data_IF_799084543430
#
_entry.id   IF_799084543430
#
_cell.length_a   1.000
_cell.length_b   1.000
_cell.length_c   1.000
_cell.angle_alpha   90.00
_cell.angle_beta   90.00
_cell.angle_gamma   90.00
#
_symmetry.space_group_name_H-M   'P 1'
#
loop_
_entity.id
_entity.type
_entity.pdbx_description
1 polymer ?
#
# COMPACT_ATOMS: atom_id res chain seq x y z
N UNK A 1 -4.94 23.69 -0.67
CA UNK A 1 -5.73 22.85 -1.27
C UNK A 1 -7.22 23.52 -1.49
N UNK A 2 -7.64 23.73 -2.56
CA UNK A 2 -9.29 24.20 -2.60
C UNK A 2 -10.27 23.57 -2.32
N UNK A 3 -10.22 22.45 -2.58
CA UNK A 3 -10.82 21.19 -1.83
C UNK A 3 -10.37 20.06 -1.38
N UNK A 4 -11.05 19.27 -0.19
CA UNK A 4 -10.36 18.19 0.09
C UNK A 4 -11.77 17.12 0.24
N UNK A 5 -11.55 16.21 -0.53
CA UNK A 5 -12.71 15.17 -0.75
C UNK A 5 -12.24 13.85 0.18
N UNK A 6 -12.45 13.22 0.96
CA UNK A 6 -11.69 11.76 1.75
C UNK A 6 -13.13 10.78 1.35
N UNK A 7 -12.73 9.58 0.70
CA UNK A 7 -13.24 8.31 0.73
C UNK A 7 -12.98 7.11 1.92
N UNK A 8 -13.81 7.13 2.51
CA UNK A 8 -13.34 6.31 3.95
C UNK A 8 -14.70 5.46 4.40
N UNK A 9 -14.26 3.88 4.62
CA UNK A 9 -15.50 3.23 5.42
C UNK A 9 -15.42 3.83 6.69
N UNK A 10 -14.82 4.79 7.50
CA UNK A 10 -14.96 5.11 8.82
C UNK A 10 -14.79 6.52 9.08
N UNK A 11 -15.53 7.38 10.02
CA UNK A 11 -14.77 8.87 10.17
C UNK A 11 -13.20 8.71 10.79
N UNK A 12 -12.34 8.94 9.69
CA UNK A 12 -11.04 8.63 10.75
C UNK A 12 -10.53 9.91 10.75
N UNK A 13 -9.36 10.52 11.22
CA UNK A 13 -9.02 11.44 11.68
C UNK A 13 -8.69 12.49 10.54
N UNK A 14 -8.44 12.56 9.20
CA UNK A 14 -8.44 13.05 8.01
C UNK A 14 -10.14 13.50 7.59
N UNK A 15 -10.41 12.73 7.98
CA UNK A 15 -12.34 13.30 7.44
C UNK A 15 -12.52 14.18 8.16
N UNK A 16 -11.65 14.57 9.06
CA UNK A 16 -12.51 15.77 10.32
C UNK A 16 -11.60 17.19 9.52
N UNK A 17 -10.91 17.09 8.34
CA UNK A 17 -10.18 17.77 7.69
C UNK A 17 -10.69 18.18 6.45
N UNK A 18 -11.56 17.27 5.78
CA UNK A 18 -12.49 17.35 4.72
C UNK A 18 -13.18 17.87 4.06
N UNK A 19 -13.39 18.44 3.05
CA UNK A 19 -14.74 19.70 2.67
C UNK A 19 -16.11 18.55 2.49
N UNK A 20 -15.88 17.40 1.81
CA UNK A 20 -16.86 16.49 1.35
C UNK A 20 -16.09 15.17 2.04
N UNK A 21 -17.36 13.99 2.68
CA UNK A 21 -16.53 12.62 2.86
C UNK A 21 -17.96 11.88 2.15
N UNK A 22 -17.55 11.24 1.50
CA UNK A 22 -18.21 9.57 0.49
C UNK A 22 -18.05 8.62 1.71
N UNK A 23 -18.86 8.22 2.03
CA UNK A 23 -18.88 6.72 2.63
C UNK A 23 -18.49 6.30 1.38
N UNK A 24 -17.54 4.88 1.76
CA UNK A 24 -17.50 3.98 1.10
C UNK A 24 -17.40 2.22 1.48
N UNK A 25 -17.57 1.54 0.77
CA UNK A 25 -17.57 -0.52 1.34
C UNK A 25 -16.76 -0.18 1.86
N UNK A 26 -16.58 -1.58 2.98
CA UNK A 26 -15.23 -2.06 3.09
C UNK A 26 -14.86 -3.23 2.09
N UNK A 27 -14.49 -4.27 2.28
CA UNK A 27 -13.71 -5.42 1.04
C UNK A 27 -14.95 -6.34 1.18
N UNK A 28 -15.67 -6.47 2.54
CA UNK A 28 -17.19 -7.46 2.83
C UNK A 28 -18.18 -7.06 1.52
N UNK A 29 -18.39 -5.72 1.20
CA UNK A 29 -19.29 -5.11 0.75
C UNK A 29 -19.70 -5.07 -0.85
N UNK A 30 -18.23 -5.38 -1.41
CA UNK A 30 -17.90 -5.48 -2.82
C UNK A 30 -17.15 -6.70 -3.44
N UNK A 31 -17.83 -6.64 -4.34
CA UNK A 31 -16.52 -7.44 -5.30
C UNK A 31 -15.57 -6.95 -5.95
N UNK A 32 -14.48 -7.76 -6.09
CA UNK A 32 -13.02 -6.94 -6.81
C UNK A 32 -12.37 -8.65 -7.20
N UNK A 33 -11.10 -8.16 -7.60
CA UNK A 33 -9.80 -9.02 -8.38
C UNK A 33 -8.74 -8.67 -7.07
N UNK A 34 -7.98 -9.63 -6.63
CA UNK A 34 -6.42 -9.07 -5.86
C UNK A 34 -5.63 -10.40 -6.93
N UNK A 35 -4.49 -10.09 -6.21
CA UNK A 35 -3.17 -10.98 -6.70
C UNK A 35 -2.17 -10.45 -5.15
N UNK A 36 -1.34 -12.16 -4.98
CA UNK A 36 -0.70 -11.89 -4.39
C UNK A 36 1.16 -11.76 -4.87
N UNK A 37 0.69 -11.57 -6.46
CA UNK A 37 2.42 -11.84 -7.09
C UNK A 37 3.69 -11.36 -6.60
N UNK A 38 3.21 -9.85 -5.78
CA UNK A 38 4.44 -9.39 -5.69
C UNK A 38 4.72 -9.45 -4.08
N UNK A 39 4.07 -9.69 -3.36
CA UNK A 39 4.32 -10.13 -1.98
C UNK A 39 4.19 -11.55 -1.05
N UNK A 40 3.14 -11.86 -1.80
CA UNK A 40 2.82 -13.62 -1.15
C UNK A 40 3.83 -14.72 -1.71
N UNK A 41 3.76 -15.60 -1.02
CA UNK A 41 4.70 -17.50 -1.27
C UNK A 41 3.87 -18.39 -2.44
N UNK A 42 3.09 -17.14 -2.91
CA UNK A 42 2.03 -18.04 -4.14
C UNK A 42 1.76 -16.63 -5.04
N UNK A 43 1.92 -17.31 -6.64
CA UNK A 43 1.78 -16.08 -7.54
C UNK A 43 -0.02 -16.96 -7.86
N UNK A 44 -0.48 -15.96 -7.02
CA UNK A 44 -2.02 -16.00 -6.80
C UNK A 44 -2.71 -15.16 -7.58
N UNK A 45 -3.92 -15.55 -8.66
CA UNK A 45 -4.95 -14.37 -8.70
C UNK A 45 -6.21 -15.07 -7.48
N UNK A 46 -6.93 -13.87 -6.87
CA UNK A 46 -8.10 -14.53 -5.92
C UNK A 46 -9.13 -13.40 -6.55
N UNK A 47 -10.64 -14.21 -6.56
CA UNK A 47 -12.02 -13.64 -6.82
C UNK A 47 -12.24 -13.28 -5.52
N UNK A 48 -12.38 -11.86 -4.68
CA UNK A 48 -12.52 -11.33 -3.82
C UNK A 48 -14.83 -11.25 -3.87
N UNK A 49 -15.50 -12.21 -4.02
CA UNK A 49 -17.02 -12.27 -3.72
C UNK A 49 -17.03 -10.87 -2.34
N UNK A 50 -18.25 -10.12 -2.99
CA UNK A 50 -19.23 -9.57 -2.00
C UNK A 50 -19.66 -10.34 -1.32
N UNK A 51 -19.79 -10.50 0.43
CA UNK A 51 -20.17 -11.54 1.33
C UNK A 51 -21.47 -10.69 2.43
N UNK A 52 -21.95 -9.48 2.10
CA UNK A 52 -23.10 -8.29 3.23
C UNK A 52 -23.26 -7.40 1.89
N UNK A 53 -24.46 -7.07 2.09
CA UNK A 53 -24.67 -5.47 1.44
C UNK A 53 -24.38 -4.52 2.05
N UNK A 54 -24.21 -3.34 0.96
CA UNK A 54 -23.59 -2.23 1.37
C UNK A 54 -24.57 -2.04 2.83
N UNK A 55 -23.53 -1.04 3.89
CA UNK A 55 -24.07 -0.50 5.21
C UNK A 55 -24.03 0.97 4.82
N UNK A 56 -25.77 1.35 5.07
CA UNK A 56 -25.83 2.77 4.48
C UNK A 56 -25.94 2.96 3.51
N UNK A 57 -25.03 4.24 3.52
CA UNK A 57 -25.39 4.88 2.15
C UNK A 57 -24.38 4.46 1.16
N UNK A 58 -23.31 3.62 2.26
CA UNK A 58 -21.72 3.32 1.18
C UNK A 58 -21.93 2.98 -0.23
N UNK A 59 -20.78 3.14 -1.37
CA UNK A 59 -20.97 3.39 -2.37
C UNK A 59 -18.98 2.47 -2.38
N UNK A 60 -18.66 1.78 -3.45
CA UNK A 60 -17.60 1.28 -3.90
C UNK A 60 -17.17 2.33 -4.51
N UNK A 61 -15.42 2.79 -4.24
CA UNK A 61 -14.77 3.83 -4.83
C UNK A 61 -15.01 3.99 -6.36
N UNK A 62 -15.37 2.48 -6.86
CA UNK A 62 -15.36 2.82 -8.17
C UNK A 62 -17.25 3.09 -8.53
N UNK A 63 -18.00 3.14 -7.60
CA UNK A 63 -19.37 3.49 -7.96
C UNK A 63 -19.13 5.37 -7.70
N UNK A 64 -18.61 5.49 -6.79
CA UNK A 64 -18.10 7.15 -6.29
C UNK A 64 -17.21 7.46 -7.43
N UNK A 65 -16.56 6.93 -8.08
CA UNK A 65 -15.78 7.35 -9.20
C UNK A 65 -16.45 8.09 -10.69
N UNK A 66 -17.72 6.61 -11.02
CA UNK A 66 -18.87 6.87 -11.47
C UNK A 66 -19.63 8.05 -11.66
N UNK A 67 -20.26 7.82 -10.18
CA UNK A 67 -21.15 9.45 -9.85
C UNK A 67 -20.54 10.93 -10.42
N UNK A 68 -19.45 10.59 -9.56
CA UNK A 68 -18.49 11.97 -10.32
C UNK A 68 -18.57 12.17 -11.94
N UNK A 69 -17.55 11.32 -12.56
CA UNK A 69 -17.89 11.43 -14.42
C UNK A 69 -18.77 11.93 -14.37
N UNK A 70 -20.50 10.97 -13.96
CA UNK A 70 -21.78 11.56 -14.35
C UNK A 70 -22.21 13.12 -14.32
N UNK A 71 -21.48 13.35 -13.25
CA UNK A 71 -21.74 14.88 -12.47
C UNK A 71 -21.20 15.54 -13.34
N UNK A 72 -20.20 15.59 -13.43
CA UNK A 72 -18.97 16.21 -14.80
C UNK A 72 -19.33 16.69 -15.76
N UNK A 73 -20.47 15.59 -16.65
CA UNK A 73 -20.95 15.56 -18.19
C UNK A 73 -21.41 16.73 -17.85
N UNK A 74 -22.38 17.51 -16.92
CA UNK A 74 -22.83 18.82 -17.05
C UNK A 74 -21.99 19.84 -17.99
N UNK A 75 -21.36 20.04 -17.62
CA UNK A 75 -20.15 20.79 -17.37
C UNK A 75 -19.35 20.49 -19.51
N UNK A 76 -19.93 19.68 -19.85
CA UNK A 76 -19.60 19.58 -21.44
C UNK A 76 -18.28 19.63 -21.44
N UNK A 77 -17.79 19.86 -22.97
CA UNK A 77 -16.74 19.94 -23.39
C UNK A 77 -15.63 18.90 -23.03
N UNK A 78 -14.47 18.99 -22.35
CA UNK A 78 -13.88 17.58 -22.00
C UNK A 78 -14.32 16.76 -20.61
N UNK A 79 -15.32 16.97 -20.39
CA UNK A 79 -16.18 16.10 -19.44
C UNK A 79 -17.47 15.15 -20.58
N UNK A 80 -17.47 15.36 -21.58
CA UNK A 80 -18.68 15.02 -22.95
C UNK A 80 -18.00 13.25 -22.63
N UNK A 81 -19.16 12.63 -22.43
CA UNK A 81 -19.30 11.03 -22.39
C UNK A 81 -18.54 10.37 -21.02
N UNK A 82 -18.20 11.55 -20.37
CA UNK A 82 -17.11 11.13 -19.35
C UNK A 82 -17.01 9.61 -18.80
N UNK A 83 -18.53 9.19 -18.81
CA UNK A 83 -18.61 8.37 -17.95
C UNK A 83 -18.66 7.10 -18.73
N UNK A 84 -19.06 6.81 -20.13
CA UNK A 84 -19.11 5.93 -20.72
C UNK A 84 -17.52 5.97 -21.45
N UNK A 85 -16.47 6.92 -21.16
CA UNK A 85 -15.06 6.45 -21.46
C UNK A 85 -14.35 5.84 -20.27
N UNK A 86 -15.16 6.02 -19.07
CA UNK A 86 -14.40 5.50 -18.52
C UNK A 86 -14.48 4.35 -18.33
N UNK A 87 -15.62 3.99 -18.40
CA UNK A 87 -16.77 2.52 -17.80
C UNK A 87 -16.52 1.34 -18.88
N UNK A 88 -16.01 2.38 -20.28
CA UNK A 88 -16.29 1.78 -21.74
C UNK A 88 -17.76 0.52 -22.08
N UNK A 89 -18.72 1.39 -21.04
CA UNK A 89 -20.00 0.58 -21.41
C UNK A 89 -19.69 -0.66 -20.53
N UNK A 90 -19.10 -1.22 -19.34
CA UNK A 90 -18.63 -2.44 -18.87
C UNK A 90 -19.28 -2.63 -17.92
N UNK A 91 -20.02 -3.43 -17.32
CA UNK A 91 -20.23 -3.70 -15.74
C UNK A 91 -19.06 -3.54 -15.08
N UNK A 92 -19.25 -3.98 -13.44
CA UNK A 92 -18.09 -4.45 -13.09
C UNK A 92 -17.53 -5.93 -12.89
N UNK A 93 -18.24 -6.68 -12.93
CA UNK A 93 -17.97 -7.87 -13.43
C UNK A 93 -17.16 -8.18 -14.49
N UNK A 94 -17.50 -7.52 -15.42
CA UNK A 94 -16.43 -7.60 -16.96
C UNK A 94 -15.13 -7.06 -16.65
N UNK A 95 -15.50 -5.98 -16.08
CA UNK A 95 -13.62 -5.64 -15.08
C UNK A 95 -12.95 -6.05 -14.83
N UNK A 96 -13.59 -6.71 -13.86
CA UNK A 96 -12.96 -8.09 -13.21
C UNK A 96 -12.68 -9.47 -13.74
N UNK A 97 -13.42 -9.53 -14.39
CA UNK A 97 -12.99 -10.60 -15.56
C UNK A 97 -12.00 -10.32 -16.42
N UNK A 98 -11.96 -8.74 -16.85
CA UNK A 98 -11.01 -8.41 -17.88
C UNK A 98 -9.63 -8.49 -16.74
N UNK A 99 -9.87 -8.01 -15.96
CA UNK A 99 -8.21 -7.99 -15.20
C UNK A 99 -7.74 -9.53 -14.81
N UNK A 100 -8.70 -10.28 -14.56
CA UNK A 100 -8.61 -12.27 -14.13
C UNK A 100 -8.15 -12.38 -16.05
N UNK A 101 -8.35 -11.98 -16.39
CA UNK A 101 -7.86 -12.46 -18.33
C UNK A 101 -6.83 -12.02 -18.47
N UNK A 102 -6.19 -10.67 -18.01
CA UNK A 102 -5.01 -10.00 -18.31
C UNK A 102 -4.12 -10.96 -17.55
N UNK A 103 -4.20 -11.25 -16.38
CA UNK A 103 -3.28 -11.67 -14.97
C UNK A 103 -2.00 -12.91 -15.36
N UNK A 104 -1.92 -13.02 -16.63
CA UNK A 104 -0.67 -14.21 -16.99
C UNK A 104 -1.38 -15.29 -16.77
N UNK A 105 -2.39 -15.65 -17.00
CA UNK A 105 -3.17 -17.29 -17.05
C UNK A 105 -3.01 -17.53 -18.46
N UNK A 106 -2.31 -18.76 -18.85
CA UNK A 106 -2.66 -19.20 -20.53
C UNK A 106 -4.19 -18.80 -20.77
N UNK A 107 -4.31 -19.05 -21.84
CA UNK A 107 -5.88 -18.68 -22.53
C UNK A 107 -6.71 -19.97 -22.00
N UNK A 108 -5.85 -21.09 -22.46
CA UNK A 108 -6.19 -22.63 -22.78
C UNK A 108 -6.67 -23.05 -20.96
N UNK A 109 -5.94 -22.26 -19.92
CA UNK A 109 -6.43 -22.53 -18.77
C UNK A 109 -7.41 -21.43 -17.79
N UNK A 110 -7.92 -20.71 -18.80
CA UNK A 110 -8.61 -19.80 -18.02
C UNK A 110 -9.95 -20.33 -17.92
N UNK A 111 -10.95 -20.73 -17.02
CA UNK A 111 -12.58 -20.80 -17.00
C UNK A 111 -12.71 -19.94 -16.32
N UNK A 112 -13.08 -18.58 -16.12
CA UNK A 112 -14.38 -17.54 -15.45
C UNK A 112 -15.06 -18.20 -14.45
N UNK A 113 -15.95 -19.20 -14.69
CA UNK A 113 -16.72 -19.95 -13.79
C UNK A 113 -15.96 -20.77 -12.87
N UNK A 114 -15.27 -21.23 -12.98
CA UNK A 114 -14.67 -22.25 -12.36
C UNK A 114 -13.52 -21.56 -11.07
N UNK A 115 -12.95 -20.00 -11.84
CA UNK A 115 -12.36 -18.79 -11.15
C UNK A 115 -13.52 -18.79 -10.14
N UNK A 116 -14.90 -18.02 -10.33
CA UNK A 116 -15.49 -17.54 -9.15
C UNK A 116 -15.95 -18.76 -8.24
N UNK A 117 -16.21 -19.77 -8.73
CA UNK A 117 -16.66 -21.19 -7.97
C UNK A 117 -15.47 -21.46 -6.95
N UNK A 118 -14.31 -21.32 -7.59
CA UNK A 118 -13.19 -21.68 -6.44
C UNK A 118 -12.55 -20.35 -6.16
N UNK A 119 -12.66 -19.05 -5.90
CA UNK A 119 -12.03 -17.98 -5.56
C UNK A 119 -10.55 -17.69 -5.89
N UNK A 120 -9.73 -18.31 -5.94
CA UNK A 120 -8.70 -18.66 -6.77
C UNK A 120 -8.26 -19.51 -7.77
N UNK A 121 -6.91 -18.76 -8.47
CA UNK A 121 -6.21 -19.79 -9.20
C UNK A 121 -4.96 -19.50 -9.14
N UNK A 122 -4.02 -20.59 -9.23
CA UNK A 122 -2.51 -20.37 -8.81
C UNK A 122 -1.76 -20.05 -10.54
N UNK A 123 -1.16 -19.52 -10.25
CA UNK A 123 -0.20 -18.66 -12.26
C UNK A 123 0.55 -19.97 -11.89
N UNK A 124 0.73 -20.81 -12.93
CA UNK A 124 1.79 -21.85 -13.16
C UNK A 124 3.06 -20.98 -13.07
N UNK A 125 4.41 -21.41 -12.67
CA UNK A 125 5.49 -21.16 -12.67
C UNK A 125 6.08 -21.70 -13.93
N UNK A 126 7.14 -20.98 -14.27
CA UNK A 126 7.52 -21.98 -15.68
C UNK A 126 8.73 -22.94 -15.10
N UNK A 127 9.01 -24.57 -15.63
CA UNK A 127 9.76 -25.27 -14.86
C UNK A 127 11.05 -24.82 -14.80
N UNK A 128 11.52 -25.65 -14.11
CA UNK A 128 13.28 -25.30 -13.42
C UNK A 128 13.28 -23.63 -13.24
N UNK A 129 12.41 -23.26 -12.53
CA UNK A 129 12.56 -21.56 -12.26
C UNK A 129 13.44 -21.16 -11.12
N UNK A 130 14.12 -22.41 -10.42
CA UNK A 130 14.95 -22.15 -9.90
C UNK A 130 16.52 -22.12 -10.47
N UNK A 131 16.47 -22.42 -12.03
CA UNK A 131 17.82 -22.25 -12.43
C UNK A 131 17.44 -20.86 -13.54
N UNK A 132 16.19 -20.41 -13.31
CA UNK A 132 16.01 -18.53 -14.25
C UNK A 132 16.93 -18.09 -13.46
N UNK A 133 17.26 -16.36 -14.11
CA UNK A 133 18.25 -15.12 -13.97
C UNK A 133 16.85 -14.77 -12.76
N UNK A 134 17.57 -14.06 -11.66
CA UNK A 134 16.49 -13.49 -10.71
C UNK A 134 17.35 -11.63 -10.19
N UNK A 135 16.31 -10.92 -9.91
CA UNK A 135 16.90 -9.48 -10.02
C UNK A 135 17.48 -9.22 -11.26
N UNK A 136 19.19 -8.93 -10.62
CA UNK A 136 19.75 -7.90 -12.10
C UNK A 136 20.69 -9.11 -12.58
N UNK A 137 20.37 -10.49 -12.44
CA UNK A 137 21.29 -11.55 -13.09
C UNK A 137 21.42 -11.04 -14.87
N UNK A 138 19.71 -10.53 -15.57
CA UNK A 138 20.35 -10.37 -17.03
C UNK A 138 21.17 -9.14 -16.92
N UNK A 139 21.02 -7.96 -16.34
CA UNK A 139 21.77 -6.62 -16.27
C UNK A 139 24.02 -7.73 -16.34
N UNK A 140 23.73 -8.15 -15.70
CA UNK A 140 24.92 -8.91 -14.95
C UNK A 140 25.47 -9.41 -16.07
N UNK A 141 24.63 -10.54 -16.51
CA UNK A 141 25.51 -11.29 -17.94
C UNK A 141 25.50 -10.66 -19.16
N UNK A 142 24.81 -9.88 -19.57
CA UNK A 142 24.36 -8.69 -20.81
C UNK A 142 23.73 -7.40 -20.54
N UNK A 143 24.62 -6.29 -19.79
CA UNK A 143 24.06 -5.45 -20.08
C UNK A 143 23.63 -4.45 -20.99
N UNK A 144 23.89 -4.51 -22.18
CA UNK A 144 23.18 -4.33 -23.51
C UNK A 144 22.19 -4.39 -23.62
N UNK A 145 21.72 -6.11 -23.31
CA UNK A 145 20.47 -6.21 -24.27
C UNK A 145 19.26 -6.76 -22.98
N UNK A 146 19.85 -6.37 -21.66
CA UNK A 146 18.88 -6.12 -20.29
C UNK A 146 19.35 -4.69 -19.43
N UNK A 147 19.43 -3.97 -20.04
CA UNK A 147 19.58 -2.60 -19.61
C UNK A 147 19.15 -2.50 -18.34
N UNK A 148 19.61 -1.08 -17.34
CA UNK A 148 18.66 -0.81 -15.98
C UNK A 148 17.74 -0.11 -16.69
N UNK A 149 16.73 -0.14 -16.09
CA UNK A 149 15.60 1.12 -16.28
C UNK A 149 16.31 2.87 -15.94
N UNK A 150 17.17 2.63 -15.52
CA UNK A 150 18.24 3.78 -15.59
C UNK A 150 18.00 5.18 -16.64
N UNK A 151 18.34 6.45 -16.37
CA UNK A 151 19.08 7.17 -17.97
C UNK A 151 20.16 6.74 -18.62
N UNK A 152 21.03 6.21 -17.80
CA UNK A 152 22.44 6.01 -18.54
C UNK A 152 21.95 3.89 -18.92
N UNK A 153 20.86 3.23 -18.42
CA UNK A 153 20.36 2.16 -18.87
C UNK A 153 22.10 1.18 -17.70
N UNK A 154 22.37 1.92 -16.95
CA UNK A 154 23.24 1.24 -16.02
C UNK A 154 22.82 1.39 -14.25
N UNK A 155 23.53 1.08 -13.42
CA UNK A 155 23.57 1.22 -11.80
C UNK A 155 24.11 2.54 -11.73
N UNK A 156 23.31 3.54 -11.17
CA UNK A 156 23.71 4.75 -11.35
C UNK A 156 23.76 5.12 -9.75
N UNK A 157 25.27 5.40 -9.29
CA UNK A 157 25.33 6.19 -7.90
C UNK A 157 25.66 7.81 -7.79
N UNK A 158 25.16 8.37 -8.67
CA UNK A 158 24.69 9.66 -8.87
C UNK A 158 23.57 9.78 -9.29
N UNK A 159 22.96 10.73 -8.84
CA UNK A 159 21.13 10.75 -9.69
C UNK A 159 21.17 12.46 -10.00
N UNK A 160 21.45 11.54 -11.55
CA UNK A 160 20.88 13.07 -12.51
C UNK A 160 19.30 14.31 -12.17
N UNK A 161 18.88 13.35 -11.45
CA UNK A 161 17.19 14.39 -11.62
C UNK A 161 17.64 14.33 -10.06
N UNK A 162 18.20 14.29 -8.99
CA UNK A 162 18.42 15.05 -7.97
C UNK A 162 19.25 16.17 -8.10
N UNK A 163 20.11 16.05 -8.66
CA UNK A 163 21.25 17.28 -9.20
C UNK A 163 19.94 18.43 -9.84
N UNK A 164 19.46 17.84 -10.83
CA UNK A 164 18.98 18.99 -11.62
C UNK A 164 17.60 19.63 -10.73
N UNK A 165 17.03 18.35 -10.51
CA UNK A 165 15.67 19.41 -9.63
C UNK A 165 15.64 20.04 -8.15
N UNK A 166 16.60 19.57 -7.78
CA UNK A 166 17.01 19.96 -6.05
C UNK A 166 18.27 20.46 -5.91
N UNK A 167 19.06 21.21 -6.97
CA UNK A 167 20.46 21.75 -7.07
C UNK A 167 20.87 22.11 -5.83
N UNK A 168 20.01 22.88 -5.00
CA UNK A 168 20.25 23.12 -3.55
C UNK A 168 19.93 22.55 -2.19
N UNK A 169 19.21 21.50 -2.55
CA UNK A 169 19.29 20.83 -1.30
C UNK A 169 20.69 19.69 -0.52
N UNK A 170 21.13 20.05 0.01
CA UNK A 170 22.50 19.64 0.75
C UNK A 170 22.01 18.24 1.60
N UNK A 171 21.23 17.96 1.84
CA UNK A 171 20.48 16.84 2.80
C UNK A 171 20.38 15.65 1.77
N UNK A 172 19.91 15.74 0.49
CA UNK A 172 19.43 14.93 -0.36
C UNK A 172 19.94 15.18 -1.69
N UNK A 173 21.11 15.23 -1.41
CA UNK A 173 22.29 15.30 -2.78
C UNK A 173 22.27 14.07 -3.81
N UNK A 174 22.64 14.19 -4.92
CA UNK A 174 22.79 13.11 -5.86
C UNK A 174 23.49 11.83 -5.77
N UNK A 175 24.36 12.02 -4.57
CA UNK A 175 25.14 10.76 -3.84
C UNK A 175 24.74 10.84 -2.33
N UNK A 176 24.32 9.26 -2.64
CA UNK A 176 24.53 8.97 -1.10
C UNK A 176 25.03 9.12 -0.25
N UNK A 177 25.26 9.75 0.68
CA UNK A 177 25.90 10.23 2.07
C UNK A 177 25.36 10.30 3.84
N UNK A 178 25.96 10.31 4.49
CA UNK A 178 25.74 9.93 5.54
C UNK A 178 25.26 11.84 6.33
N UNK A 179 23.99 12.17 6.41
CA UNK A 179 23.71 13.23 7.24
C UNK A 179 23.93 13.03 8.92
N UNK A 180 25.10 13.95 8.96
CA UNK A 180 24.84 14.10 10.67
C UNK A 180 23.90 15.08 11.42
N UNK A 181 23.86 16.25 10.90
CA UNK A 181 22.91 17.05 11.02
C UNK A 181 21.83 17.86 10.13
N UNK A 182 20.75 18.25 10.24
CA UNK A 182 19.43 19.36 9.51
C UNK A 182 18.43 19.01 9.87
N UNK A 183 17.47 19.65 9.02
CA UNK A 183 16.24 19.62 9.52
C UNK A 183 15.55 18.22 9.07
N UNK A 184 14.71 17.29 10.24
CA UNK A 184 14.49 16.10 10.17
C UNK A 184 15.35 15.29 11.11
N UNK A 185 16.70 15.76 10.97
CA UNK A 185 17.88 14.73 11.64
C UNK A 185 18.08 14.73 13.29
N UNK A 186 17.41 15.93 13.93
CA UNK A 186 17.95 16.14 15.20
C UNK A 186 17.16 15.13 16.13
N UNK A 187 17.53 13.91 15.58
CA UNK A 187 16.51 12.47 15.93
C UNK A 187 17.37 11.66 16.33
N UNK A 188 19.05 12.29 15.98
CA UNK A 188 20.01 11.13 16.23
C UNK A 188 21.07 11.23 17.47
N UNK A 189 21.33 9.91 17.92
CA UNK A 189 22.15 10.13 19.39
C UNK A 189 23.54 11.22 19.55
N UNK A 190 23.79 11.43 18.08
CA UNK A 190 24.55 12.63 18.24
C UNK A 190 24.50 14.37 17.91
N UNK A 191 23.46 14.14 18.05
CA UNK A 191 22.66 15.32 17.98
C UNK A 191 22.00 16.38 19.81
N UNK A 192 22.27 17.45 19.68
CA UNK A 192 22.03 17.88 21.34
C UNK A 192 20.79 17.47 21.92
N UNK A 193 19.91 17.37 20.84
CA UNK A 193 18.75 16.47 21.37
C UNK A 193 18.98 15.22 22.09
N UNK A 194 19.54 14.63 21.92
CA UNK A 194 19.91 13.04 22.93
C UNK A 194 20.22 12.98 23.98
N UNK A 195 21.04 14.41 24.10
CA UNK A 195 21.26 14.75 25.65
C UNK A 195 19.89 14.63 26.74
N UNK A 196 18.75 14.95 26.24
CA UNK A 196 17.34 14.94 26.57
C UNK A 196 16.61 13.83 26.48
N UNK A 197 17.16 13.08 25.17
CA UNK A 197 15.99 12.30 24.90
C UNK A 197 17.09 10.76 24.19
N UNK A 198 17.74 10.11 25.03
CA UNK A 198 18.94 9.17 24.55
C UNK A 198 18.62 7.74 24.19
N UNK A 199 17.16 7.80 23.48
CA UNK A 199 16.97 6.88 22.69
C UNK A 199 16.28 7.19 21.39
N UNK A 200 16.44 6.11 20.53
CA UNK A 200 15.71 5.22 19.14
C UNK A 200 14.80 4.83 19.11
N UNK A 201 14.07 5.57 18.84
CA UNK A 201 12.11 4.43 18.75
C UNK A 201 12.72 3.79 17.11
N UNK A 202 12.62 2.51 18.02
CA UNK A 202 12.23 1.49 15.95
C UNK A 202 11.13 1.18 16.06
N UNK A 203 10.04 1.44 15.27
CA UNK A 203 8.49 0.93 15.24
C UNK A 203 8.49 -0.23 14.26
N UNK A 204 8.54 -1.11 14.46
CA UNK A 204 8.00 -2.44 13.88
C UNK A 204 6.75 -2.63 13.47
N UNK A 205 6.40 -3.10 11.62
CA UNK A 205 5.32 -3.41 11.75
C UNK A 205 4.49 -5.18 12.44
N UNK A 206 3.52 -4.36 13.34
CA UNK A 206 2.62 -5.33 14.10
C UNK A 206 2.14 -6.34 12.97
N UNK A 207 1.96 -7.56 13.49
CA UNK A 207 1.49 -8.47 12.69
C UNK A 207 0.04 -9.01 12.35
N UNK A 208 -0.63 -8.13 13.14
CA UNK A 208 -2.23 -8.54 12.95
C UNK A 208 -2.82 -6.60 12.34
N UNK A 209 -2.25 -5.84 12.01
CA UNK A 209 -2.60 -4.66 11.42
C UNK A 209 -0.99 -4.02 10.28
N UNK A 210 -2.05 -3.14 9.30
CA UNK A 210 -1.17 -2.35 8.73
C UNK A 210 -0.49 -0.98 9.39
N UNK A 211 0.61 -0.51 9.66
CA UNK A 211 0.61 0.84 10.06
C UNK A 211 -0.29 0.80 11.38
N UNK A 212 -1.55 2.13 11.23
CA UNK A 212 -2.03 2.11 12.46
C UNK A 212 -3.48 1.69 12.34
N UNK A 213 -3.45 1.26 10.46
CA UNK A 213 -4.61 1.11 10.13
C UNK A 213 -5.67 -0.42 10.59
N UNK A 214 -6.79 0.21 11.05
CA UNK A 214 -8.01 -0.60 11.66
C UNK A 214 -7.61 -0.74 13.02
N UNK A 215 -7.17 0.05 13.91
CA UNK A 215 -6.35 0.31 15.23
C UNK A 215 -8.11 0.43 16.07
N UNK A 216 -8.84 1.00 15.73
CA UNK A 216 -10.46 1.33 15.87
C UNK A 216 -11.15 -0.34 16.28
N UNK A 217 -10.64 -1.47 14.81
CA UNK A 217 -11.37 -2.55 14.90
C UNK A 217 -11.25 -3.28 16.00
N UNK A 218 -12.35 -3.54 16.83
CA UNK A 218 -12.31 -4.70 17.90
C UNK A 218 -12.04 -5.89 18.12
N UNK A 219 -12.01 -6.62 17.27
CA UNK A 219 -11.46 -7.76 16.50
C UNK A 219 -10.06 -7.87 16.75
N UNK A 220 -9.14 -6.83 16.15
CA UNK A 220 -7.74 -6.64 15.94
C UNK A 220 -7.41 -6.31 17.14
N UNK A 221 -7.91 -5.60 18.04
CA UNK A 221 -7.81 -5.45 19.35
C UNK A 221 -7.58 -6.66 20.31
N UNK A 222 -8.49 -7.77 19.94
CA UNK A 222 -8.93 -8.90 21.10
C UNK A 222 -7.62 -10.09 20.24
N UNK A 223 -6.46 -9.58 19.75
CA UNK A 223 -5.10 -10.15 19.58
C UNK A 223 -4.73 -10.21 20.07
N UNK A 224 -4.44 -11.31 21.10
CA UNK A 224 -3.36 -11.42 22.11
C UNK A 224 -1.39 -10.80 21.90
N UNK A 225 -1.47 -11.40 20.60
CA UNK A 225 -0.31 -11.50 20.19
C UNK A 225 0.66 -10.50 20.29
N UNK A 226 2.08 -10.19 21.14
CA UNK A 226 2.87 -9.23 21.57
C UNK A 226 1.70 -8.08 22.52
N UNK A 227 0.86 -8.33 22.75
CA UNK A 227 0.48 -7.72 24.03
C UNK A 227 1.02 -8.21 25.33
N UNK A 228 0.56 -7.40 26.59
CA UNK A 228 0.69 -7.39 27.60
C UNK A 228 -0.17 -6.93 28.62
N UNK A 229 -1.38 -7.78 29.48
CA UNK A 229 -1.94 -7.17 30.28
C UNK A 229 -1.93 -6.06 31.22
N UNK A 230 -2.20 -4.73 31.71
CA UNK A 230 -1.75 -4.10 32.64
C UNK A 230 -2.43 -4.18 33.67
N UNK A 231 -2.34 -3.71 34.71
CA UNK A 231 -2.90 -4.04 35.91
C UNK A 231 -4.29 -3.47 36.03
N UNK A 232 -4.41 -2.86 35.06
CA UNK A 232 -6.39 -2.23 34.58
C UNK A 232 -6.72 -3.68 33.82
N UNK A 233 -6.33 -4.47 33.75
CA UNK A 233 -6.88 -5.66 32.63
C UNK A 233 -6.84 -5.57 31.37
N UNK A 234 -6.33 -3.92 30.88
CA UNK A 234 -6.56 -3.90 29.60
C UNK A 234 -5.22 -4.48 28.79
N UNK A 235 -5.37 -5.00 27.51
CA UNK A 235 -4.35 -4.83 26.64
C UNK A 235 -3.46 -3.96 26.16
N UNK A 236 -2.68 -3.78 26.14
CA UNK A 236 -1.73 -2.79 26.08
C UNK A 236 0.19 -3.23 24.83
N UNK A 237 0.14 -2.49 23.82
CA UNK A 237 0.61 -2.84 22.62
C UNK A 237 2.41 -2.48 23.96
N UNK A 238 3.22 -3.22 24.04
CA UNK A 238 4.60 -3.18 24.94
C UNK A 238 5.67 -2.45 24.39
N UNK A 239 6.20 -1.58 24.59
CA UNK A 239 7.56 -1.11 24.26
C UNK A 239 9.30 -1.58 25.35
N UNK A 240 9.95 -2.90 24.12
CA UNK A 240 10.57 -3.11 24.13
C UNK A 240 12.20 -2.54 24.50
N UNK A 241 12.57 -2.64 26.04
CA UNK A 241 13.68 -1.73 26.48
C UNK A 241 14.72 -2.79 27.43
N UNK A 242 15.78 -2.49 26.94
CA UNK A 242 16.90 -3.06 26.99
C UNK A 242 17.12 -2.81 29.20
N UNK A 243 17.09 -4.18 29.74
CA UNK A 243 16.82 -4.55 31.08
C UNK A 243 17.93 -3.58 31.67
N UNK A 244 18.61 -3.23 31.48
CA UNK A 244 19.60 -2.67 32.13
C UNK A 244 19.64 -1.16 31.63
N UNK A 245 18.71 -0.43 31.23
CA UNK A 245 18.15 0.97 30.49
C UNK A 245 16.93 0.64 31.75
N UNK A 246 16.18 -0.28 31.43
CA UNK A 246 14.59 -0.12 32.13
C UNK A 246 14.99 0.07 33.57
N UNK A 247 16.33 -0.43 34.21
CA UNK A 247 16.68 -0.17 35.83
C UNK A 247 17.11 0.76 35.75
N UNK A 248 17.77 1.67 34.93
CA UNK A 248 18.22 2.64 35.27
C UNK A 248 17.43 3.94 35.01
N UNK A 249 16.74 3.75 34.47
CA UNK A 249 15.19 4.46 34.39
C UNK A 249 14.38 4.23 35.75
N UNK A 250 14.75 3.25 36.15
CA UNK A 250 13.46 2.96 37.51
C UNK A 250 11.86 2.57 36.54
N UNK A 251 11.92 2.04 35.30
CA UNK A 251 10.77 1.58 34.42
C UNK A 251 10.56 -0.13 35.16
N UNK A 252 9.57 -0.45 35.55
CA UNK A 252 9.06 -2.53 36.02
C UNK A 252 8.81 -2.96 34.93
#
# INVERSE_FOLDING_TARGET
LECYVVQAPWFEDDARFADIVLPITTKFESSDFGTDADSGQWNSVIYEEQAIEHVGEARTDWEAVQGVARALEVYGGRYENLWQRLTKGKSTEDQIREGYEACGIAEEERDWEAFKERKYQLIPTVENWEGMMTGLSGFASSPEMFPMTTPSGKIEFYSTGLAEHFPDDKMRGPVAHWIESGDGHDDRLSSERAKKYPFLVESNHPRWRVHAEFDDVEWFREIETCKVIGPDGYAYEPVWLNPRDAERLGVK
#
